data_IF_549505361683
#
_entry.id   IF_549505361683
#
_cell.length_a   1.000
_cell.length_b   1.000
_cell.length_c   1.000
_cell.angle_alpha   90.00
_cell.angle_beta   90.00
_cell.angle_gamma   90.00
#
_symmetry.space_group_name_H-M   'P 1'
#
loop_
_entity.id
_entity.type
_entity.pdbx_description
1 polymer ?
#
# COMPACT_ATOMS: atom_id res chain seq x y z
N UNK A 1 8.79 14.53 -10.34
CA UNK A 1 7.75 14.86 -11.34
C UNK A 1 7.61 16.25 -11.02
N UNK A 2 6.85 17.08 -12.58
CA UNK A 2 6.81 18.62 -12.44
C UNK A 2 5.44 19.07 -13.04
N UNK A 3 5.19 20.29 -13.69
CA UNK A 3 3.94 20.74 -14.34
C UNK A 3 3.28 19.72 -15.47
N UNK A 4 2.41 18.89 -15.29
CA UNK A 4 1.40 17.86 -16.01
C UNK A 4 1.17 16.83 -15.32
N UNK A 5 1.13 17.01 -13.90
CA UNK A 5 0.95 16.00 -13.01
C UNK A 5 0.33 16.88 -11.84
N UNK A 6 -0.82 15.98 -11.67
CA UNK A 6 -1.53 16.32 -10.39
C UNK A 6 -1.41 15.09 -9.30
N UNK A 7 -1.10 15.27 -8.25
CA UNK A 7 -0.69 14.10 -7.23
C UNK A 7 -1.57 14.13 -5.87
N UNK A 8 -2.48 13.17 -5.42
CA UNK A 8 -3.63 12.96 -4.42
C UNK A 8 -3.44 12.63 -3.62
N UNK A 9 -2.78 12.99 -2.29
CA UNK A 9 -2.08 12.80 -1.14
C UNK A 9 -3.62 11.65 -0.21
N UNK A 10 -3.29 10.60 0.05
CA UNK A 10 -4.60 10.05 0.36
C UNK A 10 -4.12 9.10 1.38
N UNK A 11 -3.31 9.34 2.36
CA UNK A 11 -2.56 8.75 3.06
C UNK A 11 -2.75 8.99 4.58
N UNK A 12 -3.08 7.69 5.50
CA UNK A 12 -4.00 7.34 6.49
C UNK A 12 -3.22 6.59 7.90
N UNK A 13 -2.20 6.88 9.00
CA UNK A 13 -1.84 6.56 9.70
C UNK A 13 -2.60 5.34 9.80
N UNK A 14 -2.01 4.05 9.92
CA UNK A 14 -2.85 2.77 11.11
C UNK A 14 -3.84 2.12 9.80
N UNK A 15 -4.08 2.67 8.53
CA UNK A 15 -4.73 2.36 7.38
C UNK A 15 -4.36 1.09 7.32
N UNK A 16 -5.36 -0.18 7.24
CA UNK A 16 -5.60 -1.74 6.89
C UNK A 16 -6.48 -1.41 5.88
N UNK A 17 -6.20 -2.91 5.34
CA UNK A 17 -6.80 -3.09 3.69
C UNK A 17 -8.17 -3.03 3.78
N UNK A 18 -8.91 -4.10 4.31
CA UNK A 18 -9.73 -4.74 4.60
C UNK A 18 -10.63 -4.94 6.23
N UNK A 19 -9.79 -5.42 7.21
CA UNK A 19 -9.45 -5.32 8.40
C UNK A 19 -10.20 -3.94 9.38
N UNK A 20 -11.01 -4.41 10.40
CA UNK A 20 -12.22 -3.58 10.82
C UNK A 20 -11.43 -3.30 12.49
N UNK A 21 -10.75 -2.45 12.91
CA UNK A 21 -10.63 -1.93 14.18
C UNK A 21 -11.78 -1.31 15.13
N UNK A 22 -12.53 -1.87 16.03
CA UNK A 22 -14.22 -1.23 16.28
C UNK A 22 -13.65 -0.12 16.73
N UNK A 23 -12.63 0.14 17.33
CA UNK A 23 -12.53 0.87 17.74
C UNK A 23 -11.98 2.59 16.79
N UNK A 24 -11.48 2.12 16.09
CA UNK A 24 -11.12 3.22 14.86
C UNK A 24 -11.19 2.34 13.45
N UNK A 25 -12.74 2.31 13.20
CA UNK A 25 -13.74 1.31 11.73
C UNK A 25 -12.95 1.83 10.53
N UNK A 26 -12.86 3.70 10.90
CA UNK A 26 -12.54 4.68 9.77
C UNK A 26 -11.44 4.25 9.07
N UNK A 27 -10.46 3.37 10.21
CA UNK A 27 -8.95 2.68 9.42
C UNK A 27 -9.58 1.71 8.59
N UNK A 28 -10.37 1.05 8.16
CA UNK A 28 -10.57 0.46 7.12
C UNK A 28 -10.78 0.88 5.59
N UNK A 29 -9.74 0.74 4.39
CA UNK A 29 -9.86 1.34 3.40
C UNK A 29 -10.86 0.69 2.49
N UNK A 30 -11.46 -0.28 3.07
CA UNK A 30 -12.53 -0.91 2.43
C UNK A 30 -13.80 0.07 2.34
N UNK A 31 -14.44 0.33 3.04
CA UNK A 31 -15.31 1.43 2.74
C UNK A 31 -15.37 2.57 2.65
N UNK A 32 -14.32 3.07 2.69
CA UNK A 32 -13.30 4.72 2.51
C UNK A 32 -13.00 4.55 0.94
N UNK A 33 -12.92 4.03 -0.03
CA UNK A 33 -12.16 3.52 -1.03
C UNK A 33 -12.82 4.41 -2.52
N UNK A 34 -14.16 3.48 -2.61
CA UNK A 34 -15.29 3.87 -3.13
C UNK A 34 -15.85 5.00 -3.24
N UNK A 35 -15.77 5.92 -2.59
CA UNK A 35 -16.26 7.40 -2.31
C UNK A 35 -15.09 8.07 -2.42
N UNK A 36 -14.12 7.56 -1.91
CA UNK A 36 -12.60 8.90 -2.34
C UNK A 36 -12.36 8.49 -4.30
N UNK A 37 -12.36 7.16 -4.86
CA UNK A 37 -12.29 7.48 -5.96
C UNK A 37 -13.03 8.05 -6.95
N UNK A 38 -14.15 8.23 -6.75
CA UNK A 38 -15.60 9.07 -6.85
C UNK A 38 -15.12 10.95 -6.80
N UNK A 39 -14.88 10.93 -5.57
CA UNK A 39 -14.23 12.38 -5.54
C UNK A 39 -13.27 13.01 -6.07
N UNK A 40 -12.40 12.17 -6.60
CA UNK A 40 -11.39 12.61 -7.55
C UNK A 40 -11.02 12.09 -9.21
N UNK A 41 -12.34 12.15 -9.41
CA UNK A 41 -12.67 11.67 -10.89
C UNK A 41 -12.10 12.90 -11.63
N UNK A 42 -11.90 12.95 -12.93
CA UNK A 42 -10.78 11.50 -13.46
C UNK A 42 -9.58 10.95 -13.26
N UNK A 43 -9.11 9.91 -13.37
CA UNK A 43 -7.97 9.43 -12.53
C UNK A 43 -7.07 8.73 -13.35
N UNK A 44 -6.12 8.83 -14.15
CA UNK A 44 -5.50 7.94 -14.47
C UNK A 44 -4.75 6.81 -13.93
N UNK A 45 -4.12 6.94 -12.81
CA UNK A 45 -3.79 6.09 -11.89
C UNK A 45 -3.80 5.95 -10.49
N UNK A 46 -3.90 5.02 -10.37
CA UNK A 46 -4.18 4.73 -8.50
C UNK A 46 -2.99 3.89 -8.46
N UNK A 47 -1.95 4.48 -6.75
CA UNK A 47 -1.01 3.74 -6.65
C UNK A 47 -1.78 2.85 -4.82
N UNK A 48 -1.45 1.87 -4.81
CA UNK A 48 -1.92 1.57 -3.44
C UNK A 48 -0.16 0.78 -2.65
N UNK A 49 -0.09 1.06 -1.65
CA UNK A 49 0.65 0.66 -1.22
C UNK A 49 -0.05 0.00 0.70
N UNK A 50 -0.38 -0.50 0.98
CA UNK A 50 -0.91 -0.91 2.58
C UNK A 50 -0.62 -2.40 2.39
N UNK A 51 -1.06 -2.62 3.46
CA UNK A 51 -0.55 -4.48 4.47
C UNK A 51 0.11 -4.43 5.62
N UNK A 52 1.33 -3.29 5.98
CA UNK A 52 1.78 -3.04 6.87
C UNK A 52 0.99 -2.93 8.22
N UNK A 53 -0.21 -2.56 8.28
CA UNK A 53 -1.11 -2.80 9.79
C UNK A 53 -2.29 -4.23 9.29
N UNK A 54 -1.90 -4.62 8.32
CA UNK A 54 -2.87 -5.97 8.28
C UNK A 54 -2.19 -6.97 9.21
N UNK A 55 -0.87 -6.85 9.16
CA UNK A 55 -0.22 -7.48 10.28
C UNK A 55 -0.06 -7.38 11.18
N UNK A 56 -0.83 -6.31 11.79
CA UNK A 56 -1.35 -6.60 13.11
C UNK A 56 -1.92 -7.56 13.99
N UNK A 57 -1.40 -8.28 15.00
CA UNK A 57 -1.44 -9.74 15.92
C UNK A 57 -3.22 -9.81 16.12
N UNK A 58 -3.41 -8.60 16.33
CA UNK A 58 -5.00 -8.66 16.68
C UNK A 58 -6.15 -9.23 15.35
N UNK A 59 -5.41 -9.22 14.21
CA UNK A 59 -6.06 -9.56 13.19
C UNK A 59 -5.81 -11.10 12.47
N UNK A 60 -4.73 -11.61 13.00
CA UNK A 60 -4.65 -12.60 13.13
C UNK A 60 -3.86 -13.36 11.47
N UNK A 61 -3.46 -12.58 10.91
CA UNK A 61 -2.45 -12.56 9.42
C UNK A 61 -2.29 -14.21 8.87
N UNK A 62 -2.71 -14.23 7.79
CA UNK A 62 -2.14 -15.50 7.31
C UNK A 62 -1.23 -15.48 6.27
N UNK A 63 -0.31 -16.55 6.04
CA UNK A 63 0.84 -16.32 5.46
C UNK A 63 0.06 -16.25 3.82
N UNK A 64 -0.92 -17.70 3.99
CA UNK A 64 -1.50 -17.26 2.32
C UNK A 64 -2.61 -16.66 1.85
N UNK A 65 -2.89 -15.54 2.85
CA UNK A 65 -3.65 -14.63 2.50
C UNK A 65 -3.12 -13.04 2.94
N UNK A 66 -1.94 -12.63 2.35
CA UNK A 66 -1.12 -11.84 2.65
C UNK A 66 -1.94 -10.62 1.63
N UNK A 67 -1.98 -11.10 0.61
CA UNK A 67 -2.37 -10.01 -0.32
C UNK A 67 -4.15 -9.78 -0.55
N UNK A 68 -5.34 -10.57 0.08
CA UNK A 68 -6.38 -10.49 -0.48
C UNK A 68 -6.60 -9.14 0.31
N UNK A 69 -6.50 -8.56 1.05
CA UNK A 69 -7.32 -7.39 1.13
C UNK A 69 -6.75 -6.58 -0.24
N UNK A 70 -5.53 -6.34 0.11
CA UNK A 70 -5.05 -5.36 -1.34
C UNK A 70 -6.02 -5.74 -2.95
N UNK A 71 -6.01 -7.05 -3.31
CA UNK A 71 -6.59 -8.22 -3.83
C UNK A 71 -7.91 -7.29 -3.72
N UNK A 72 -8.73 -7.25 -2.80
CA UNK A 72 -10.20 -6.83 -2.41
C UNK A 72 -10.45 -5.22 -2.99
N UNK A 73 -9.53 -4.39 -2.48
CA UNK A 73 -9.05 -3.07 -3.04
C UNK A 73 -9.11 -3.08 -4.71
N UNK A 74 -8.38 -3.59 -4.99
CA UNK A 74 -8.00 -3.36 -6.50
C UNK A 74 -9.30 -3.69 -7.48
N UNK A 75 -10.09 -4.47 -6.76
CA UNK A 75 -11.72 -5.08 -7.15
C UNK A 75 -12.39 -3.66 -7.58
N UNK A 76 -12.32 -3.42 -6.08
CA UNK A 76 -13.02 -2.01 -5.85
C UNK A 76 -12.90 -0.76 -7.00
N UNK A 77 -11.40 -0.55 -7.40
CA UNK A 77 -11.00 0.40 -8.62
C UNK A 77 -11.56 -0.23 -9.85
N UNK A 78 -10.96 -1.46 -10.43
CA UNK A 78 -11.63 -2.02 -11.40
C UNK A 78 -13.05 -1.72 -11.64
N UNK A 79 -13.74 -1.97 -10.77
CA UNK A 79 -14.97 -1.75 -10.57
C UNK A 79 -15.66 -0.33 -11.38
N UNK A 80 -14.88 0.78 -10.83
CA UNK A 80 -15.20 2.27 -10.68
C UNK A 80 -14.70 2.39 -12.03
N UNK A 81 -15.35 2.23 -13.18
CA UNK A 81 -15.06 2.60 -14.56
C UNK A 81 -15.09 3.68 -15.15
N UNK A 82 -16.12 4.68 -14.14
CA UNK A 82 -16.38 5.79 -14.65
C UNK A 82 -15.34 7.02 -13.81
N UNK A 83 -14.40 6.23 -12.99
CA UNK A 83 -13.49 6.97 -12.22
C UNK A 83 -12.18 6.79 -13.28
N UNK A 84 -11.70 6.75 -14.11
CA UNK A 84 -11.08 6.51 -15.04
C UNK A 84 -11.45 7.10 -16.28
N UNK A 85 -10.30 7.70 -17.51
CA UNK A 85 -10.86 8.55 -18.85
C UNK A 85 -11.72 7.56 -19.29
N UNK A 86 -11.93 7.46 -20.26
CA UNK A 86 -13.05 7.27 -21.51
C UNK A 86 -13.86 5.86 -20.36
N UNK A 87 -14.30 6.49 -19.25
CA UNK A 87 -15.10 5.03 -19.29
C UNK A 87 -14.12 3.93 -18.82
N UNK A 88 -12.86 3.94 -18.64
CA UNK A 88 -12.35 3.10 -18.43
C UNK A 88 -11.95 2.63 -16.57
N UNK A 89 -11.70 1.91 -15.91
CA UNK A 89 -10.98 1.83 -14.62
C UNK A 89 -9.91 2.72 -14.64
N UNK A 90 -9.17 3.09 -13.75
CA UNK A 90 -7.55 3.66 -13.55
C UNK A 90 -7.17 2.58 -13.45
N UNK A 91 -5.78 3.12 -14.39
CA UNK A 91 -4.55 1.91 -14.42
C UNK A 91 -4.57 1.86 -12.65
N UNK A 92 -3.98 0.45 -12.48
CA UNK A 92 -3.17 0.49 -10.82
C UNK A 92 -1.64 0.10 -10.72
N UNK A 93 -1.36 0.53 -9.81
CA UNK A 93 0.48 0.26 -9.09
C UNK A 93 0.11 -0.09 -7.76
N UNK A 94 0.24 -1.35 -8.17
CA UNK A 94 0.48 -2.36 -6.60
C UNK A 94 2.15 -1.94 -6.09
N UNK A 95 2.09 -1.71 -4.97
CA UNK A 95 3.17 -1.58 -4.04
C UNK A 95 3.34 -2.57 -2.74
N UNK A 96 4.40 -3.00 -2.88
CA UNK A 96 4.49 -4.00 -1.09
C UNK A 96 5.28 -2.99 -0.38
N UNK A 97 4.52 -2.81 0.44
CA UNK A 97 5.40 -1.65 1.55
C UNK A 97 6.57 -2.23 1.76
N UNK A 98 7.64 -1.12 2.92
CA UNK A 98 8.48 -1.72 3.42
C UNK A 98 8.34 -2.56 4.31
N UNK A 99 9.81 -3.45 4.33
CA UNK A 99 10.29 -4.54 5.16
C UNK A 99 9.83 -3.65 7.06
N UNK A 100 9.31 -4.62 7.59
CA UNK A 100 9.80 -5.14 9.09
C UNK A 100 10.68 -4.71 9.54
N UNK A 101 11.20 -4.66 10.36
CA UNK A 101 12.69 -4.41 11.35
C UNK A 101 12.37 -4.86 12.75
N UNK A 102 13.50 -5.59 13.59
CA UNK A 102 13.23 -5.15 15.11
C UNK A 102 13.86 -4.01 15.60
N UNK A 103 13.00 -3.52 16.13
CA UNK A 103 13.48 -1.92 16.30
C UNK A 103 14.59 -1.95 17.54
N UNK A 104 15.17 -0.91 17.53
CA UNK A 104 15.91 -0.33 18.75
C UNK A 104 15.56 0.28 19.34
N UNK A 105 14.70 1.34 19.58
CA UNK A 105 13.58 1.73 20.02
C UNK A 105 12.28 1.21 20.50
N UNK A 106 11.12 2.01 20.96
CA UNK A 106 9.80 1.59 20.87
C UNK A 106 9.53 0.28 20.72
N UNK A 107 10.11 -0.96 21.76
CA UNK A 107 10.44 -2.62 21.08
C UNK A 107 8.95 -3.10 21.77
N UNK A 108 8.51 -2.27 22.78
CA UNK A 108 7.17 -2.34 23.65
C UNK A 108 5.74 -2.36 22.44
N UNK A 109 5.99 -0.97 22.08
CA UNK A 109 4.63 -1.03 20.55
C UNK A 109 4.93 -1.93 20.06
N UNK A 110 6.24 -2.56 19.30
CA UNK A 110 6.24 -2.87 18.12
C UNK A 110 6.19 -4.74 18.76
N UNK A 111 6.40 -4.91 19.53
CA UNK A 111 5.86 -6.51 20.31
C UNK A 111 4.50 -6.63 20.39
N UNK A 112 3.46 -5.60 20.90
CA UNK A 112 2.13 -5.65 21.35
C UNK A 112 1.90 -5.14 20.08
N UNK A 113 2.14 -5.38 18.86
CA UNK A 113 1.44 -4.77 17.64
C UNK A 113 1.52 -5.82 17.18
N UNK A 114 3.13 -6.04 16.20
CA UNK A 114 3.20 -7.02 15.11
C UNK A 114 4.11 -8.15 15.11
N UNK A 115 5.09 -7.82 16.19
CA UNK A 115 6.30 -8.90 16.92
C UNK A 115 7.17 -9.22 15.75
N UNK A 116 7.73 -10.54 15.94
CA UNK A 116 8.79 -11.26 14.91
C UNK A 116 8.39 -11.66 14.04
N UNK A 117 6.80 -12.01 13.89
CA UNK A 117 5.83 -13.04 12.87
C UNK A 117 5.02 -11.77 12.28
N UNK A 118 5.23 -10.19 12.11
CA UNK A 118 5.00 -9.57 11.50
C UNK A 118 6.26 -8.88 10.44
N UNK A 119 7.41 -9.00 10.84
CA UNK A 119 8.67 -8.86 10.63
C UNK A 119 8.85 -10.00 9.27
N UNK A 120 8.65 -11.13 9.62
CA UNK A 120 8.96 -11.86 8.79
C UNK A 120 8.05 -12.09 7.71
N UNK A 121 6.36 -11.83 7.86
CA UNK A 121 5.27 -11.65 6.93
C UNK A 121 5.55 -10.65 5.83
N UNK A 122 6.21 -9.18 6.31
CA UNK A 122 6.24 -8.33 5.93
C UNK A 122 7.59 -8.41 5.16
N UNK A 123 8.39 -9.46 4.74
CA UNK A 123 8.84 -9.79 3.94
C UNK A 123 8.29 -10.39 2.33
N UNK A 124 7.05 -11.31 2.66
CA UNK A 124 6.63 -12.10 1.82
C UNK A 124 5.64 -10.93 1.21
N UNK A 125 5.12 -10.12 1.43
CA UNK A 125 4.22 -8.79 0.59
C UNK A 125 4.88 -8.95 -1.10
N UNK A 126 6.39 -8.44 -1.39
CA UNK A 126 6.96 -8.88 -2.63
C UNK A 126 6.62 -9.90 -3.05
N UNK A 127 6.68 -11.48 -3.13
CA UNK A 127 6.22 -11.60 -3.95
C UNK A 127 4.37 -12.33 -4.07
N UNK A 128 3.83 -11.72 -2.98
CA UNK A 128 2.50 -12.22 -3.02
C UNK A 128 1.59 -11.41 -3.58
N UNK A 129 2.18 -9.40 -3.69
CA UNK A 129 1.54 -8.70 -4.25
C UNK A 129 2.36 -8.59 -6.05
N UNK A 130 2.98 -9.01 -5.91
CA UNK A 130 3.79 -9.69 -7.72
C UNK A 130 3.04 -10.37 -8.39
N UNK A 131 2.58 -11.48 -7.58
CA UNK A 131 1.47 -12.63 -7.71
C UNK A 131 0.55 -12.11 -8.28
N UNK A 132 -0.50 -11.25 -7.01
CA UNK A 132 -1.39 -10.75 -7.38
C UNK A 132 -1.76 -9.25 -8.70
N UNK A 133 -0.41 -8.93 -9.01
CA UNK A 133 -0.14 -7.52 -10.13
C UNK A 133 -0.33 -8.22 -11.07
N UNK A 134 0.27 -9.67 -11.39
CA UNK A 134 0.56 -10.26 -12.70
C UNK A 134 -1.11 -10.71 -13.04
N UNK A 135 -1.84 -11.49 -11.65
CA UNK A 135 -3.20 -12.30 -11.94
C UNK A 135 -4.00 -10.88 -12.43
N UNK A 136 -3.96 -9.79 -11.87
CA UNK A 136 -5.12 -8.69 -12.26
C UNK A 136 -4.72 -7.98 -12.92
N UNK A 137 -3.45 -8.11 -13.67
CA UNK A 137 -2.89 -7.07 -14.86
C UNK A 137 -2.76 -6.13 -14.18
N UNK A 138 -1.66 -5.51 -13.22
CA UNK A 138 -1.71 -4.28 -12.47
C UNK A 138 0.04 -4.12 -12.98
N UNK A 139 0.37 -3.08 -12.32
CA UNK A 139 1.69 -2.88 -12.37
C UNK A 139 2.19 -3.09 -11.14
N UNK A 140 3.65 -3.03 -10.97
CA UNK A 140 3.88 -3.67 -9.18
C UNK A 140 5.38 -2.67 -9.08
N UNK A 141 5.67 -2.48 -8.06
CA UNK A 141 6.59 -2.02 -7.46
C UNK A 141 7.08 -2.39 -5.61
N UNK A 142 8.19 -2.70 -5.56
CA UNK A 142 8.71 -3.14 -4.24
C UNK A 142 9.56 -1.74 -3.40
N UNK A 143 8.49 -1.43 -2.67
CA UNK A 143 8.99 -0.67 -1.52
C UNK A 143 10.05 -0.88 -0.65
N UNK A 144 10.16 -2.30 -0.15
CA UNK A 144 11.28 -2.89 0.35
C UNK A 144 12.48 -3.11 -0.27
N UNK A 145 12.46 -3.27 -1.41
CA UNK A 145 13.77 -2.77 -2.23
C UNK A 145 14.07 -2.16 -2.22
N UNK A 146 13.73 -0.87 -2.11
CA UNK A 146 14.35 0.31 -2.21
C UNK A 146 14.08 1.35 -1.29
N UNK A 147 13.62 0.96 0.27
CA UNK A 147 13.36 1.91 1.76
C UNK A 147 14.03 1.19 2.41
N UNK A 148 14.91 1.87 3.73
CA UNK A 148 15.11 1.71 4.79
C UNK A 148 14.39 2.06 5.70
N UNK A 149 13.93 0.96 6.72
CA UNK A 149 13.01 1.06 8.17
C UNK A 149 13.67 1.43 9.21
N UNK A 150 13.16 2.89 9.38
CA UNK A 150 14.41 3.15 10.88
C UNK A 150 13.93 2.13 12.14
N UNK A 151 15.18 2.10 12.29
CA UNK A 151 15.47 1.28 13.64
C UNK A 151 14.95 2.21 15.26
N UNK A 152 14.60 3.11 14.99
CA UNK A 152 13.78 3.97 16.08
C UNK A 152 12.28 3.32 16.50
N UNK A 153 11.53 2.18 15.31
CA UNK A 153 10.27 1.94 16.00
C UNK A 153 10.21 0.73 15.07
N UNK A 154 10.59 0.43 13.76
CA UNK A 154 11.25 -0.78 12.88
C UNK A 154 9.83 -0.97 12.41
N UNK A 155 8.91 0.33 11.63
CA UNK A 155 7.99 0.64 11.18
C UNK A 155 7.95 1.01 10.24
N UNK A 156 8.43 2.31 10.05
CA UNK A 156 8.50 3.94 9.31
C UNK A 156 9.71 3.58 8.89
N UNK A 157 9.55 4.90 7.86
CA UNK A 157 10.87 4.81 6.67
C UNK A 157 11.57 6.02 7.26
N UNK A 158 13.00 6.06 7.05
CA UNK A 158 13.38 7.73 7.13
C UNK A 158 13.09 8.95 6.02
N UNK A 159 13.32 9.80 6.49
CA UNK A 159 13.60 10.78 5.05
C UNK A 159 14.28 10.69 4.12
N UNK A 160 15.57 10.61 4.03
CA UNK A 160 16.26 9.85 2.88
C UNK A 160 15.42 8.79 1.82
N UNK A 161 14.87 7.79 2.99
CA UNK A 161 13.91 6.70 2.16
C UNK A 161 12.99 6.92 1.55
N UNK A 162 12.40 7.91 2.16
CA UNK A 162 10.73 8.61 1.33
C UNK A 162 11.25 9.21 0.45
N UNK A 163 12.44 9.90 0.38
CA UNK A 163 12.87 10.63 -0.72
C UNK A 163 13.36 9.84 -2.12
N UNK A 164 13.91 8.69 -1.23
CA UNK A 164 14.73 7.36 -2.74
C UNK A 164 13.28 6.84 -3.39
N UNK A 165 11.92 6.38 -2.09
CA UNK A 165 10.66 5.70 -2.84
C UNK A 165 9.86 6.87 -3.85
N UNK A 166 9.93 8.37 -3.70
CA UNK A 166 9.17 8.96 -3.94
C UNK A 166 10.26 9.51 -5.48
N UNK A 167 11.25 8.94 -5.82
CA UNK A 167 11.95 9.06 -7.07
C UNK A 167 11.54 7.48 -7.73
N UNK A 168 11.60 6.19 -7.06
CA UNK A 168 11.37 5.23 -7.87
C UNK A 168 9.79 5.00 -8.16
N UNK A 169 8.82 5.66 -7.58
CA UNK A 169 7.37 5.74 -8.07
C UNK A 169 7.61 6.95 -9.10
N UNK A 170 8.26 7.71 -9.06
CA UNK A 170 7.93 8.82 -10.25
C UNK A 170 8.39 8.33 -11.56
N UNK A 171 9.59 7.19 -11.39
CA UNK A 171 10.09 6.86 -12.50
C UNK A 171 9.35 5.78 -13.10
N UNK A 172 8.56 4.93 -12.27
CA UNK A 172 7.60 3.60 -12.34
C UNK A 172 6.18 4.52 -13.28
N UNK A 173 5.69 5.55 -12.39
CA UNK A 173 4.52 6.40 -12.89
C UNK A 173 4.68 7.16 -14.32
N UNK A 174 5.75 7.76 -14.89
CA UNK A 174 6.68 8.14 -16.36
C UNK A 174 6.34 6.62 -17.03
N UNK A 175 6.96 5.34 -16.92
CA UNK A 175 6.78 4.22 -17.59
C UNK A 175 5.57 3.68 -18.01
N UNK A 176 4.94 3.43 -17.29
CA UNK A 176 2.99 3.54 -16.83
C UNK A 176 2.56 4.52 -17.74
N UNK A 177 2.73 5.33 -17.58
CA UNK A 177 1.68 6.40 -18.39
C UNK A 177 2.41 6.62 -19.80
N UNK A 178 3.53 6.03 -20.53
CA UNK A 178 3.98 6.27 -21.44
C UNK A 178 4.29 7.46 -21.71
N UNK A 179 4.52 8.49 -21.12
CA UNK A 179 5.17 9.59 -21.33
C UNK A 179 6.65 10.31 -21.73
#
# INVERSE_FOLDING_TARGET
MGEGYEVIEEGLCGRTSIYTDPDAVYKNAEPYLLPCLLSHRPLELVILMLGTNDLRLCFHPDDHHLADGVSRLVDIIKGCKECGEGNAAPRILIMSPPHMIKPEGRKDFYLARVGEMGARRSRLFKSAYQALALEKGCYFLDAGEITQTDPADGLHITGESHRGLGQAVAAAVLDILKI
#
